data_IF_478780053836
#
_entry.id   IF_478780053836
#
_cell.length_a   1.000
_cell.length_b   1.000
_cell.length_c   1.000
_cell.angle_alpha   90.00
_cell.angle_beta   90.00
_cell.angle_gamma   90.00
#
_symmetry.space_group_name_H-M   'P 1'
#
loop_
_entity.id
_entity.type
_entity.pdbx_description
1 polymer ?
#
# COMPACT_ATOMS: atom_id res chain seq x y z
N UNK A 1 2.68 7.54 -14.03
CA UNK A 1 1.48 6.49 -14.14
C UNK A 1 1.30 5.80 -12.67
N UNK A 2 0.32 6.26 -12.36
CA UNK A 2 -0.59 5.94 -11.20
C UNK A 2 -1.20 4.75 -11.57
N UNK A 3 -1.28 3.02 -11.14
CA UNK A 3 -1.92 1.22 -11.51
C UNK A 3 -3.40 2.06 -11.16
N UNK A 4 -3.30 2.57 -10.07
CA UNK A 4 -4.83 2.95 -9.14
C UNK A 4 -5.73 3.62 -10.20
N UNK A 5 -5.13 4.80 -11.09
CA UNK A 5 -5.92 5.74 -11.79
C UNK A 5 -6.54 4.86 -13.14
N UNK A 6 -7.55 4.47 -13.08
CA UNK A 6 -8.64 4.35 -14.25
C UNK A 6 -9.51 2.19 -13.91
N UNK A 7 -9.09 1.94 -13.20
CA UNK A 7 -9.47 0.55 -12.36
C UNK A 7 -11.04 0.90 -12.21
N UNK A 8 -11.79 0.35 -12.10
CA UNK A 8 -13.17 -0.17 -11.56
C UNK A 8 -13.53 -0.72 -10.13
N UNK A 9 -12.32 -1.52 -10.42
CA UNK A 9 -12.60 -2.91 -8.99
C UNK A 9 -11.74 -2.31 -7.65
N UNK A 10 -11.85 -2.60 -7.13
CA UNK A 10 -10.76 -3.17 -5.40
C UNK A 10 -9.34 -3.43 -6.14
N UNK A 11 -8.41 -2.44 -5.63
CA UNK A 11 -6.91 -3.10 -5.97
C UNK A 11 -6.33 -4.11 -4.51
N UNK A 12 -5.73 -5.10 -4.87
CA UNK A 12 -5.10 -5.87 -3.48
C UNK A 12 -3.50 -6.21 -3.96
N UNK A 13 -2.48 -5.70 -3.07
CA UNK A 13 -1.28 -5.86 -3.14
C UNK A 13 -1.34 -7.36 -2.65
N UNK A 14 -0.70 -8.14 -3.64
CA UNK A 14 -0.40 -9.59 -2.86
C UNK A 14 0.99 -9.76 -2.39
N UNK A 15 2.01 -9.27 -3.02
CA UNK A 15 3.18 -8.95 -2.43
C UNK A 15 4.00 -8.10 -3.44
N UNK A 16 5.35 -7.49 -2.94
CA UNK A 16 6.03 -6.58 -3.63
C UNK A 16 7.94 -7.06 -3.15
N UNK A 17 8.82 -7.01 -4.19
CA UNK A 17 10.33 -7.10 -4.06
C UNK A 17 10.73 -6.24 -4.22
N UNK A 18 11.69 -6.02 -3.87
CA UNK A 18 13.01 -5.02 -4.29
C UNK A 18 13.23 -3.80 -3.25
N UNK A 19 14.35 -2.71 -3.26
CA UNK A 19 14.93 -1.80 -2.39
C UNK A 19 14.46 -0.58 -2.56
N UNK A 20 14.14 -0.05 -1.20
CA UNK A 20 13.14 1.48 -1.07
C UNK A 20 14.23 2.52 -0.68
N UNK A 21 14.35 3.66 -0.63
CA UNK A 21 15.28 4.44 0.06
C UNK A 21 14.34 5.31 0.81
N UNK A 22 13.16 5.44 0.80
CA UNK A 22 12.72 6.48 2.11
C UNK A 22 11.37 5.53 2.22
N UNK A 23 10.47 5.66 3.31
CA UNK A 23 8.76 4.86 3.76
C UNK A 23 8.43 6.44 4.92
N UNK A 24 7.41 6.48 4.44
CA UNK A 24 6.38 7.61 5.24
C UNK A 24 5.43 6.58 5.77
N UNK A 25 5.78 6.23 7.11
CA UNK A 25 4.40 5.18 7.95
C UNK A 25 3.75 5.53 8.79
N UNK A 26 2.54 5.29 9.19
CA UNK A 26 2.01 6.04 10.66
C UNK A 26 2.60 5.76 11.49
N UNK A 27 2.72 6.61 12.52
CA UNK A 27 3.41 6.56 13.85
C UNK A 27 2.22 5.43 14.45
N UNK A 28 2.81 4.50 15.58
CA UNK A 28 2.24 3.94 16.25
C UNK A 28 1.84 4.79 17.33
N UNK A 29 0.50 4.16 17.73
CA UNK A 29 0.16 5.70 18.78
C UNK A 29 0.08 7.10 19.40
N UNK A 30 0.06 7.51 17.67
CA UNK A 30 -0.25 8.77 17.26
C UNK A 30 -1.85 9.25 17.15
N UNK A 31 -2.59 10.41 16.68
CA UNK A 31 -3.88 10.85 16.95
C UNK A 31 -2.89 11.27 15.12
N UNK A 32 -2.52 10.74 14.06
CA UNK A 32 -2.57 11.33 12.39
C UNK A 32 -1.51 11.22 12.65
N UNK A 33 0.12 11.44 13.19
CA UNK A 33 1.11 11.71 13.08
C UNK A 33 1.90 10.59 11.91
N UNK A 34 2.43 10.95 11.56
CA UNK A 34 3.60 10.41 10.26
C UNK A 34 4.80 10.20 10.94
N UNK A 35 5.61 9.49 10.02
CA UNK A 35 7.30 9.12 10.63
C UNK A 35 7.47 8.98 9.13
N UNK A 36 8.82 9.42 9.00
CA UNK A 36 9.64 9.65 7.12
C UNK A 36 10.83 8.56 7.64
N UNK A 37 11.37 7.38 7.48
CA UNK A 37 12.68 6.71 7.33
C UNK A 37 13.40 7.01 6.00
N UNK A 38 14.29 7.16 6.01
CA UNK A 38 15.19 7.71 4.85
C UNK A 38 16.19 6.41 4.64
N UNK A 39 16.85 5.94 4.08
CA UNK A 39 17.76 4.94 4.11
C UNK A 39 17.89 3.67 2.90
N UNK A 40 18.37 2.83 3.15
CA UNK A 40 18.21 1.36 2.02
C UNK A 40 17.69 0.41 2.81
N UNK A 41 16.33 0.08 2.50
CA UNK A 41 15.29 -0.89 3.01
C UNK A 41 14.91 -1.83 2.19
N UNK A 42 15.12 -3.19 2.52
CA UNK A 42 14.32 -4.60 2.09
C UNK A 42 12.80 -4.32 1.85
N UNK A 43 11.93 -4.98 0.84
CA UNK A 43 10.70 -4.69 0.94
C UNK A 43 10.37 -6.58 1.30
N UNK A 44 10.54 -6.56 2.87
CA UNK A 44 9.81 -7.97 3.17
C UNK A 44 8.38 -8.10 2.85
N UNK A 45 7.38 -7.23 3.44
CA UNK A 45 5.85 -7.50 2.92
C UNK A 45 5.37 -6.28 2.53
N UNK A 46 4.74 -5.95 1.16
CA UNK A 46 3.82 -5.40 1.16
C UNK A 46 2.31 -5.60 1.34
N UNK A 47 1.18 -5.08 1.38
CA UNK A 47 0.16 -5.74 1.26
C UNK A 47 -1.57 -4.92 1.98
N UNK A 48 -2.52 -5.21 1.19
CA UNK A 48 -2.97 -4.60 1.64
C UNK A 48 -4.42 -3.84 0.53
N UNK A 49 -5.38 -3.08 0.79
CA UNK A 49 -6.46 -2.97 -0.42
C UNK A 49 -6.44 -1.06 -0.48
N UNK A 50 -7.19 -1.41 -1.30
CA UNK A 50 -7.35 0.51 -1.97
C UNK A 50 -8.66 -0.19 -2.88
N UNK A 51 -10.12 0.03 -2.22
CA UNK A 51 -11.38 0.58 -2.90
C UNK A 51 -11.71 1.39 -3.87
N UNK A 52 -12.06 1.40 -4.92
CA UNK A 52 -12.81 2.60 -5.04
C UNK A 52 -13.53 3.88 -4.19
N UNK A 53 -13.36 5.20 -4.54
CA UNK A 53 -14.43 5.96 -3.92
C UNK A 53 -15.76 6.26 -4.66
N UNK A 54 -16.62 6.45 -4.07
CA UNK A 54 -17.93 6.25 -5.10
C UNK A 54 -18.40 7.42 -5.40
N UNK A 55 -17.66 8.82 -4.99
CA UNK A 55 -17.85 9.84 -5.52
C UNK A 55 -16.41 10.30 -6.37
N UNK A 56 -15.94 9.26 -7.16
CA UNK A 56 -14.51 9.72 -7.74
C UNK A 56 -13.29 10.42 -7.06
N UNK A 57 -13.41 10.56 -6.15
CA UNK A 57 -12.37 10.57 -4.51
C UNK A 57 -11.50 9.89 -4.47
N UNK A 58 -10.56 9.55 -4.06
CA UNK A 58 -9.30 8.97 -3.35
C UNK A 58 -9.49 7.73 -3.00
N UNK A 59 -9.26 6.71 -3.57
CA UNK A 59 -9.75 5.42 -3.07
C UNK A 59 -9.23 5.04 -1.66
N UNK A 60 -10.05 4.15 -0.89
CA UNK A 60 -10.11 4.06 0.41
C UNK A 60 -9.49 2.89 0.54
N UNK A 61 -8.36 2.86 2.02
CA UNK A 61 -7.91 1.45 2.43
C UNK A 61 -7.09 2.05 3.16
N UNK A 62 -6.24 0.86 3.19
CA UNK A 62 -4.36 0.91 3.74
C UNK A 62 -3.91 -0.47 3.08
N UNK A 63 -2.44 0.35 2.85
CA UNK A 63 -1.46 -0.32 2.52
C UNK A 63 -0.79 -0.74 3.93
N UNK A 64 -0.07 -1.89 4.27
CA UNK A 64 1.02 -2.33 5.13
C UNK A 64 2.08 -2.68 4.98
N UNK A 65 3.73 -2.26 5.43
CA UNK A 65 4.45 -2.78 4.85
C UNK A 65 5.11 -3.60 5.81
N UNK A 66 6.10 -4.36 5.51
CA UNK A 66 7.30 -4.46 6.62
C UNK A 66 9.06 -4.03 5.97
N UNK A 67 9.96 -3.67 6.14
CA UNK A 67 11.14 -3.50 6.09
C UNK A 67 12.42 -3.56 6.73
N UNK A 68 13.34 -4.15 6.04
CA UNK A 68 14.68 -4.93 6.66
C UNK A 68 15.64 -3.92 6.25
N UNK A 69 16.39 -3.32 7.66
CA UNK A 69 17.86 -2.64 6.96
C UNK A 69 18.77 -3.06 7.05
N UNK A 70 19.88 -2.76 6.30
CA UNK A 70 20.85 -3.54 6.12
C UNK A 70 21.58 -4.21 6.78
N UNK A 71 21.47 -3.85 8.30
CA UNK A 71 21.80 -4.19 9.98
C UNK A 71 20.83 -5.49 10.23
N UNK A 72 19.91 -5.68 9.26
CA UNK A 72 18.72 -6.72 9.71
C UNK A 72 17.41 -6.36 10.81
N UNK A 73 17.61 -5.00 10.78
CA UNK A 73 16.69 -4.25 12.32
C UNK A 73 15.27 -4.31 10.91
N UNK A 74 14.13 -4.84 11.95
CA UNK A 74 12.78 -4.45 10.79
C UNK A 74 11.55 -3.42 11.37
N UNK A 75 11.28 -2.91 10.74
CA UNK A 75 10.29 -1.94 10.90
C UNK A 75 8.82 -2.09 10.33
N UNK A 76 7.78 -1.59 10.45
CA UNK A 76 6.69 -1.59 9.20
C UNK A 76 5.82 -1.09 10.48
N UNK A 77 4.41 -0.68 9.13
CA UNK A 77 3.27 0.24 9.64
C UNK A 77 2.72 -0.17 8.49
N UNK A 78 1.57 1.01 8.63
CA UNK A 78 0.40 1.15 7.49
C UNK A 78 1.24 2.59 6.60
N UNK A 79 1.26 2.72 5.58
CA UNK A 79 1.81 3.56 4.74
C UNK A 79 0.91 4.88 5.16
N UNK A 80 1.64 6.37 4.98
CA UNK A 80 1.02 7.35 5.08
C UNK A 80 1.51 8.24 3.92
N UNK A 81 2.03 7.70 2.76
CA UNK A 81 2.66 8.67 2.09
C UNK A 81 3.32 7.68 1.09
N UNK A 82 4.34 8.42 0.56
CA UNK A 82 5.24 7.87 -0.44
C UNK A 82 6.27 6.32 0.10
N UNK A 83 6.15 5.14 -0.65
CA UNK A 83 7.58 4.56 -1.01
C UNK A 83 8.16 5.16 -2.24
N UNK A 84 9.70 5.35 -1.97
CA UNK A 84 10.53 5.79 -3.04
C UNK A 84 11.41 4.57 -2.97
N UNK A 85 11.42 4.23 -4.69
CA UNK A 85 12.09 3.22 -4.80
C UNK A 85 13.67 3.11 -4.95
N UNK A 86 14.73 2.29 -4.62
CA UNK A 86 16.20 2.38 -5.00
C UNK A 86 16.70 1.50 -6.09
N UNK A 87 15.56 0.47 -5.82
CA UNK A 87 16.32 -0.50 -7.42
C UNK A 87 15.10 -0.82 -7.82
N UNK A 88 14.70 -1.42 -9.63
CA UNK A 88 13.26 -1.74 -9.93
C UNK A 88 12.70 -2.50 -8.51
N UNK A 89 11.50 -2.10 -8.80
CA UNK A 89 10.56 -2.96 -7.41
C UNK A 89 9.78 -3.21 -8.10
N UNK A 90 9.48 -4.89 -7.60
CA UNK A 90 8.16 -5.51 -8.25
C UNK A 90 7.16 -5.90 -7.87
N UNK A 91 5.56 -5.44 -8.15
CA UNK A 91 4.56 -5.59 -7.45
C UNK A 91 3.76 -6.50 -8.25
N UNK A 92 3.17 -7.50 -7.28
CA UNK A 92 1.78 -8.20 -7.63
C UNK A 92 0.34 -7.49 -7.22
N UNK A 93 -0.19 -7.20 -8.26
CA UNK A 93 -1.81 -6.68 -7.60
C UNK A 93 -2.71 -7.56 -8.64
N UNK A 94 -3.78 -7.90 -7.53
CA UNK A 94 -4.95 -7.87 -7.91
C UNK A 94 -5.92 -7.09 -8.31
N UNK A 95 -6.88 -6.48 -9.10
CA UNK A 95 -8.17 -6.23 -9.19
C UNK A 95 -9.35 -7.36 -8.89
N UNK A 96 -9.94 -6.75 -8.23
CA UNK A 96 -11.38 -7.24 -8.27
C UNK A 96 -12.61 -5.86 -8.28
N UNK A 97 -13.66 -6.97 -8.88
CA UNK A 97 -15.20 -5.78 -8.90
C UNK A 97 -15.97 -6.04 -7.71
N UNK A 98 -16.08 -5.10 -7.49
CA UNK A 98 -17.01 -4.73 -6.72
C UNK A 98 -18.70 -5.13 -6.61
N UNK A 99 -18.66 -6.26 -5.73
CA UNK A 99 -19.83 -7.17 -6.24
C UNK A 99 -20.95 -6.96 -6.15
N UNK A 100 -21.52 -6.66 -7.66
CA UNK A 100 -23.25 -6.09 -7.30
C UNK A 100 -23.95 -7.09 -6.71
N UNK A 101 -24.08 -6.56 -5.61
CA UNK A 101 -25.48 -7.16 -4.61
C UNK A 101 -26.38 -6.31 -5.11
N UNK A 102 -27.01 -6.77 -6.18
CA UNK A 102 -28.76 -6.64 -6.69
C UNK A 102 -29.52 -7.56 -5.51
N UNK A 103 -29.50 -7.06 -4.65
CA UNK A 103 -30.67 -8.14 -3.56
C UNK A 103 -32.03 -8.51 -5.08
N UNK A 104 -32.19 -9.82 -5.17
CA UNK A 104 -33.06 -9.96 -6.39
C UNK A 104 -34.15 -9.74 -5.90
N UNK A 105 -35.00 -9.33 -5.93
CA UNK A 105 -36.33 -9.04 -5.34
C UNK A 105 -37.39 -10.69 -5.30
N UNK A 106 -37.73 -11.28 -4.53
CA UNK A 106 -38.28 -12.34 -4.08
C UNK A 106 -39.38 -12.28 -5.29
#
# INVERSE_FOLDING_TARGET
>A
MSFSQGEPGAICVFSACGLISKATLRRPNSSGGTVTYEGRYEILSLSGSLMPADNGGSRAGCIVVSLADPDGRVLGGGMAGLLVAETPVQVVLGSFLPGNHKERPP
#
